data_IF_216721210622
#
_entry.id   IF_216721210622
#
_cell.length_a   1.000
_cell.length_b   1.000
_cell.length_c   1.000
_cell.angle_alpha   90.00
_cell.angle_beta   90.00
_cell.angle_gamma   90.00
#
_symmetry.space_group_name_H-M   'P 1'
#
loop_
_entity.id
_entity.type
_entity.pdbx_description
1 polymer ?
#
# COMPACT_ATOMS: atom_id res chain seq x y z
N UNK A 1 24.41 -22.70 4.64
CA UNK A 1 23.76 -21.53 5.06
C UNK A 1 23.41 -21.79 6.91
N UNK A 2 23.77 -20.83 7.32
CA UNK A 2 23.31 -20.10 9.06
C UNK A 2 21.57 -19.86 9.01
N UNK A 3 20.92 -20.09 10.11
CA UNK A 3 19.64 -20.15 10.22
C UNK A 3 18.96 -18.61 9.75
N UNK A 4 20.12 -18.13 9.95
CA UNK A 4 19.56 -16.23 10.00
C UNK A 4 19.90 -15.91 8.34
N UNK A 5 20.69 -16.02 7.91
CA UNK A 5 20.94 -16.30 6.27
C UNK A 5 19.74 -16.37 5.54
N UNK A 6 19.20 -17.77 6.50
CA UNK A 6 17.54 -18.42 5.51
C UNK A 6 16.78 -17.58 5.79
N UNK A 7 16.51 -17.08 6.67
CA UNK A 7 15.53 -16.15 7.42
C UNK A 7 15.48 -15.41 6.80
N UNK A 8 16.18 -14.63 6.01
CA UNK A 8 16.61 -13.54 5.47
C UNK A 8 16.10 -13.57 4.32
N UNK A 9 16.14 -14.41 3.81
CA UNK A 9 15.91 -15.20 2.61
C UNK A 9 14.71 -14.88 2.07
N UNK A 10 13.86 -15.83 2.92
CA UNK A 10 12.62 -15.87 2.94
C UNK A 10 11.61 -14.60 3.20
N UNK A 11 12.26 -13.83 3.87
CA UNK A 11 11.70 -12.52 4.11
C UNK A 11 11.77 -11.82 2.42
N UNK A 12 12.96 -11.86 2.20
CA UNK A 12 13.11 -10.88 0.79
C UNK A 12 12.18 -11.62 -0.42
N UNK A 13 12.27 -13.27 -0.22
CA UNK A 13 10.98 -13.86 -0.94
C UNK A 13 9.55 -13.31 -1.49
N UNK A 14 9.53 -13.30 0.00
CA UNK A 14 7.93 -12.53 0.67
C UNK A 14 8.00 -11.38 0.00
N UNK A 15 8.52 -9.89 -0.23
CA UNK A 15 8.66 -9.05 -0.44
C UNK A 15 8.28 -8.94 -1.89
N UNK A 16 9.45 -9.83 -2.74
CA UNK A 16 9.59 -10.06 -4.18
C UNK A 16 7.73 -10.49 -4.89
N UNK A 17 6.98 -11.14 -3.66
CA UNK A 17 5.62 -11.67 -4.36
C UNK A 17 4.80 -10.62 -4.32
N UNK A 18 5.21 -9.82 -2.64
CA UNK A 18 4.38 -8.13 -2.77
C UNK A 18 4.53 -7.15 -4.05
N UNK A 19 5.36 -7.12 -4.87
CA UNK A 19 5.90 -6.48 -5.65
C UNK A 19 4.85 -6.95 -6.91
N UNK A 20 5.18 -8.40 -6.85
CA UNK A 20 4.27 -9.04 -8.36
C UNK A 20 2.69 -8.49 -8.25
N UNK A 21 2.37 -8.33 -7.34
CA UNK A 21 0.53 -8.16 -6.75
C UNK A 21 0.94 -6.60 -7.03
N UNK A 22 1.72 -5.75 -6.37
CA UNK A 22 1.54 -4.62 -6.75
C UNK A 22 2.02 -4.08 -8.18
N UNK A 23 2.78 -4.78 -9.31
CA UNK A 23 2.96 -4.61 -10.16
C UNK A 23 1.53 -4.83 -11.16
N UNK A 24 0.85 -5.91 -10.58
CA UNK A 24 -0.50 -6.66 -11.48
C UNK A 24 -1.69 -5.43 -11.08
N UNK A 25 -1.99 -4.93 -10.15
CA UNK A 25 -2.59 -4.29 -9.31
C UNK A 25 -2.21 -2.24 -10.08
N UNK A 26 -1.11 -2.10 -9.92
CA UNK A 26 -0.43 -0.72 -10.70
C UNK A 26 -1.29 -0.60 -12.34
N UNK A 27 -1.45 -1.81 -12.60
CA UNK A 27 -1.60 -2.08 -14.24
C UNK A 27 -3.10 -2.13 -14.44
N UNK A 28 -3.97 -2.29 -13.75
CA UNK A 28 -5.32 -2.03 -13.82
C UNK A 28 -5.38 -0.55 -13.52
N UNK A 29 -4.98 -0.09 -12.08
CA UNK A 29 -5.25 1.20 -11.93
C UNK A 29 -5.04 2.32 -13.15
N UNK A 30 -3.77 2.11 -13.65
CA UNK A 30 -3.35 2.84 -14.91
C UNK A 30 -4.01 2.75 -15.88
N UNK A 31 -4.90 1.91 -16.31
CA UNK A 31 -5.91 1.50 -17.40
C UNK A 31 -7.30 2.79 -16.96
N UNK A 32 -7.04 2.80 -15.71
CA UNK A 32 -8.22 3.92 -15.01
C UNK A 32 -7.33 5.14 -15.54
N UNK A 33 -6.42 5.56 -15.22
CA UNK A 33 -6.16 7.07 -14.93
C UNK A 33 -5.35 7.60 -16.86
N UNK A 34 -5.46 5.90 -17.87
CA UNK A 34 -5.33 6.05 -19.48
C UNK A 34 -6.73 6.37 -19.70
N UNK A 35 -7.91 5.98 -19.06
CA UNK A 35 -9.54 6.81 -19.64
C UNK A 35 -9.55 7.82 -18.95
N UNK A 36 -9.28 8.41 -18.42
CA UNK A 36 -8.93 9.54 -17.71
C UNK A 36 -8.33 10.68 -18.64
N UNK A 37 -7.66 10.14 -19.21
CA UNK A 37 -6.67 10.75 -20.16
C UNK A 37 -7.08 10.73 -21.27
N UNK A 38 -7.83 9.80 -22.20
CA UNK A 38 -8.45 9.85 -22.95
C UNK A 38 -9.61 10.46 -23.30
N UNK A 39 -10.59 10.74 -22.13
CA UNK A 39 -11.87 11.68 -21.51
C UNK A 39 -11.77 13.25 -21.90
N UNK A 40 -10.37 13.45 -20.80
CA UNK A 40 -9.96 14.78 -21.31
C UNK A 40 -9.25 15.43 -22.58
N UNK A 41 -9.09 14.34 -23.41
CA UNK A 41 -8.02 14.67 -24.78
C UNK A 41 -9.36 14.22 -25.82
N UNK A 42 -10.61 13.77 -25.42
CA UNK A 42 -11.48 13.44 -26.78
C UNK A 42 -12.82 14.57 -26.32
N UNK A 43 -12.47 15.51 -25.35
CA UNK A 43 -13.21 17.20 -25.39
C UNK A 43 -12.42 17.89 -25.46
N UNK A 44 -10.97 17.94 -26.16
CA UNK A 44 -10.24 19.06 -26.54
C UNK A 44 -9.79 19.31 -27.80
N UNK A 45 -10.60 20.24 -28.39
CA UNK A 45 -10.83 20.16 -29.90
C UNK A 45 -9.46 21.54 -30.10
N UNK A 46 -8.80 21.09 -31.12
CA UNK A 46 -7.41 22.11 -31.73
C UNK A 46 -6.68 22.25 -30.30
N UNK A 47 -6.56 21.79 -29.32
CA UNK A 47 -5.89 21.66 -28.53
C UNK A 47 -6.21 22.96 -27.25
N UNK A 48 -7.90 23.05 -27.59
CA UNK A 48 -8.83 23.71 -26.25
C UNK A 48 -9.73 23.12 -25.95
N UNK A 49 -9.82 23.03 -24.67
CA UNK A 49 -10.76 22.73 -23.78
C UNK A 49 -12.03 24.26 -24.26
N UNK A 50 -13.27 23.36 -24.55
CA UNK A 50 -14.61 24.32 -24.81
C UNK A 50 -15.23 24.06 -23.46
N UNK A 51 -15.81 23.16 -23.36
CA UNK A 51 -16.67 22.63 -22.07
C UNK A 51 -16.03 21.79 -21.02
N UNK A 52 -16.02 22.78 -20.22
CA UNK A 52 -14.98 22.26 -19.05
C UNK A 52 -16.04 21.56 -17.77
N UNK A 53 -16.97 21.92 -17.94
CA UNK A 53 -18.42 21.11 -16.75
C UNK A 53 -18.42 20.26 -17.08
N UNK A 54 -18.82 20.02 -18.69
CA UNK A 54 -19.50 18.82 -19.40
C UNK A 54 -18.27 17.89 -19.20
N UNK A 55 -16.38 18.29 -19.08
CA UNK A 55 -15.44 17.41 -19.03
C UNK A 55 -15.23 17.00 -17.67
N UNK A 56 -15.90 17.57 -16.61
CA UNK A 56 -15.82 17.37 -15.07
C UNK A 56 -17.05 16.40 -14.99
N UNK A 57 -18.51 16.82 -15.35
CA UNK A 57 -19.42 15.74 -15.59
C UNK A 57 -19.09 14.33 -16.09
N UNK A 58 -18.39 14.01 -16.77
CA UNK A 58 -17.68 13.08 -17.79
C UNK A 58 -16.63 12.26 -16.50
N UNK A 59 -16.19 13.14 -16.06
CA UNK A 59 -15.26 12.49 -14.71
C UNK A 59 -15.76 11.75 -13.61
N UNK A 60 -16.81 12.53 -13.19
CA UNK A 60 -17.69 12.02 -12.08
C UNK A 60 -18.49 11.26 -12.62
N UNK A 61 -19.13 11.06 -13.75
CA UNK A 61 -19.62 9.83 -14.58
C UNK A 61 -19.46 8.88 -14.09
N UNK A 62 -17.91 8.81 -14.90
CA UNK A 62 -16.79 7.74 -15.08
C UNK A 62 -16.76 7.46 -13.92
N UNK A 63 -16.19 7.68 -12.54
CA UNK A 63 -16.11 7.62 -11.11
C UNK A 63 -16.78 6.69 -10.54
N UNK A 64 -18.76 6.98 -10.96
CA UNK A 64 -19.69 6.31 -10.33
C UNK A 64 -19.82 4.86 -11.25
N UNK A 65 -19.67 4.59 -12.72
CA UNK A 65 -19.62 3.23 -13.20
C UNK A 65 -18.51 2.66 -13.18
N UNK A 66 -16.99 3.50 -12.59
CA UNK A 66 -15.99 2.66 -12.24
C UNK A 66 -16.26 1.72 -10.74
N UNK A 67 -17.28 2.27 -9.98
CA UNK A 67 -17.09 1.57 -8.78
C UNK A 67 -17.14 -0.10 -8.94
N UNK A 68 -18.39 -1.16 -9.28
CA UNK A 68 -18.11 -2.20 -9.61
C UNK A 68 -17.22 -2.92 -10.33
N UNK A 69 -16.12 -2.36 -10.72
CA UNK A 69 -15.00 -2.86 -11.36
C UNK A 69 -13.97 -2.87 -10.40
N UNK A 70 -14.15 -1.42 -9.26
CA UNK A 70 -13.01 -0.98 -8.62
C UNK A 70 -13.22 -2.21 -7.42
N UNK A 71 -14.40 -2.41 -6.73
CA UNK A 71 -14.75 -3.55 -5.74
C UNK A 71 -14.14 -5.07 -6.74
N UNK A 72 -14.40 -5.18 -7.81
CA UNK A 72 -13.40 -6.68 -8.37
C UNK A 72 -11.95 -6.76 -8.09
N UNK A 73 -11.67 -5.36 -8.64
CA UNK A 73 -10.04 -5.02 -8.38
C UNK A 73 -9.43 -4.79 -7.27
N UNK A 74 -10.20 -4.46 -6.50
CA UNK A 74 -9.54 -4.53 -4.90
C UNK A 74 -9.47 -5.90 -4.27
N UNK A 75 -10.95 -6.52 -4.23
CA UNK A 75 -10.82 -7.72 -3.95
C UNK A 75 -10.40 -8.99 -4.59
N UNK A 76 -9.62 -8.80 -5.61
CA UNK A 76 -8.40 -9.49 -6.71
C UNK A 76 -7.43 -9.30 -6.00
N UNK A 77 -7.01 -8.34 -5.67
CA UNK A 77 -5.74 -7.57 -4.58
C UNK A 77 -5.68 -8.37 -3.68
N UNK A 78 -6.21 -8.10 -2.94
CA UNK A 78 -6.61 -8.63 -1.72
C UNK A 78 -6.25 -9.95 -1.21
N UNK A 79 -7.07 -10.81 -2.22
CA UNK A 79 -7.16 -12.48 -2.23
C UNK A 79 -5.09 -12.96 -2.99
N UNK A 80 -4.82 -11.75 -3.56
CA UNK A 80 -3.48 -12.91 -4.42
C UNK A 80 -2.72 -11.89 -3.22
N UNK A 81 -2.44 -11.44 -2.55
CA UNK A 81 -1.91 -10.44 -1.02
C UNK A 81 -2.00 -12.02 -0.14
N UNK A 82 -3.49 -12.24 0.48
CA UNK A 82 -3.67 -13.69 1.15
C UNK A 82 -3.20 -15.00 0.96
N UNK A 83 -2.98 -14.94 -0.25
CA UNK A 83 -2.72 -16.51 -1.09
C UNK A 83 -1.16 -16.79 -0.96
N UNK A 84 -0.49 -15.17 -1.31
CA UNK A 84 0.86 -15.24 -0.97
C UNK A 84 1.40 -15.35 0.35
N UNK A 85 1.00 -14.75 0.74
CA UNK A 85 1.44 -14.56 2.99
C UNK A 85 1.20 -16.32 3.01
N UNK A 86 0.40 -16.67 2.78
CA UNK A 86 -0.39 -18.32 3.65
C UNK A 86 1.09 -18.55 3.35
N UNK A 87 1.23 -18.74 1.84
CA UNK A 87 2.15 -20.01 0.88
C UNK A 87 3.64 -19.61 1.24
N UNK A 88 3.64 -18.29 2.42
CA UNK A 88 5.24 -17.57 2.67
C UNK A 88 5.33 -18.37 4.70
N UNK A 89 4.15 -18.01 5.20
CA UNK A 89 3.69 -18.77 6.48
C UNK A 89 4.00 -20.03 6.41
N UNK A 90 3.31 -21.30 5.52
CA UNK A 90 3.68 -22.50 5.52
C UNK A 90 4.93 -22.64 5.33
N UNK A 91 5.59 -22.00 4.32
CA UNK A 91 7.06 -22.04 4.06
C UNK A 91 8.16 -22.51 5.55
N UNK A 92 7.57 -20.82 5.83
CA UNK A 92 8.66 -20.49 7.41
C UNK A 92 8.34 -21.79 8.65
N UNK A 93 7.12 -22.02 8.64
CA UNK A 93 6.17 -23.58 9.41
C UNK A 93 7.27 -24.45 9.32
N UNK A 94 7.46 -24.56 7.90
CA UNK A 94 8.53 -26.16 7.89
C UNK A 94 9.73 -25.95 8.18
N UNK A 95 10.19 -24.89 7.98
CA UNK A 95 11.21 -24.54 8.44
C UNK A 95 12.16 -24.35 9.40
N UNK A 96 10.65 -24.11 10.79
CA UNK A 96 10.51 -24.17 11.84
C UNK A 96 10.44 -25.66 12.65
N UNK A 97 10.03 -26.58 11.80
CA UNK A 97 8.95 -27.85 12.01
C UNK A 97 8.26 -27.68 12.79
N UNK A 98 7.12 -26.77 12.28
CA UNK A 98 6.00 -26.41 13.26
C UNK A 98 5.14 -26.64 11.87
N UNK A 99 4.03 -27.47 12.25
CA UNK A 99 2.34 -27.32 11.72
C UNK A 99 1.86 -26.27 12.08
N UNK A 100 1.69 -25.41 11.10
CA UNK A 100 0.67 -24.20 11.38
C UNK A 100 -0.84 -24.19 10.05
N UNK A 101 -0.66 -25.33 9.90
CA UNK A 101 -1.95 -24.66 8.79
C UNK A 101 -3.13 -24.53 9.28
N UNK A 102 -3.63 -25.01 10.02
CA UNK A 102 -5.02 -24.83 11.17
C UNK A 102 -4.99 -23.66 11.33
N UNK A 103 -3.96 -22.94 12.40
CA UNK A 103 -3.99 -22.00 12.96
C UNK A 103 -3.96 -20.67 11.66
N UNK A 104 -3.39 -20.60 10.40
CA UNK A 104 -3.65 -19.92 9.36
C UNK A 104 -4.70 -20.15 8.52
N UNK A 105 -5.33 -20.85 8.90
CA UNK A 105 -6.80 -21.01 7.93
C UNK A 105 -7.83 -20.47 8.56
N UNK A 106 -7.62 -20.37 10.13
CA UNK A 106 -8.51 -19.44 10.90
C UNK A 106 -8.05 -18.27 11.77
N UNK A 107 -6.76 -18.23 10.63
CA UNK A 107 -6.54 -16.36 11.35
C UNK A 107 -7.76 -15.15 10.87
N UNK A 108 -7.85 -14.20 11.65
CA UNK A 108 -8.90 -13.14 11.29
C UNK A 108 -8.87 -12.33 9.71
N UNK A 109 -7.95 -12.98 8.71
CA UNK A 109 -7.71 -12.22 7.48
C UNK A 109 -8.95 -11.74 6.70
N UNK A 110 -9.94 -12.30 6.71
CA UNK A 110 -10.57 -11.94 5.71
C UNK A 110 -12.08 -11.05 6.24
N UNK A 111 -11.82 -10.70 7.95
CA UNK A 111 -12.57 -9.93 8.36
C UNK A 111 -12.06 -8.54 8.14
N UNK A 112 -10.75 -8.90 8.13
CA UNK A 112 -9.53 -7.14 8.11
C UNK A 112 -9.63 -6.99 6.27
N UNK A 113 -9.88 -7.98 5.39
CA UNK A 113 -9.79 -7.68 4.15
C UNK A 113 -11.25 -7.13 3.61
N UNK A 114 -12.07 -7.33 4.50
CA UNK A 114 -13.71 -6.54 4.07
C UNK A 114 -13.84 -5.59 4.69
N UNK A 115 -13.32 -4.90 5.94
CA UNK A 115 -12.98 -3.74 6.48
C UNK A 115 -11.98 -2.65 5.88
N UNK A 116 -11.19 -3.13 4.96
CA UNK A 116 -10.60 -2.63 4.20
C UNK A 116 -11.18 -2.13 2.56
N UNK A 117 -11.93 -3.33 1.85
CA UNK A 117 -12.45 -3.00 1.00
C UNK A 117 -13.12 -1.82 0.59
N UNK A 118 -14.13 -1.46 1.58
CA UNK A 118 -14.63 0.16 1.12
C UNK A 118 -13.52 1.31 0.96
N UNK A 119 -12.32 1.28 1.73
CA UNK A 119 -11.43 2.61 1.49
C UNK A 119 -10.74 2.21 0.29
N UNK A 120 -10.40 1.16 -0.15
CA UNK A 120 -9.22 0.97 -1.34
C UNK A 120 -10.37 1.18 -2.42
N UNK A 121 -11.73 0.74 -2.52
CA UNK A 121 -13.01 1.42 -3.88
C UNK A 121 -13.02 2.52 -3.75
N UNK A 122 -13.22 3.16 -3.00
CA UNK A 122 -13.01 4.77 -2.57
C UNK A 122 -11.46 5.67 -3.45
N UNK A 123 -10.54 4.72 -3.11
CA UNK A 123 -8.92 5.28 -3.68
C UNK A 123 -9.20 4.91 -5.14
N UNK A 124 -9.40 3.97 -5.51
CA UNK A 124 -9.65 3.57 -7.06
C UNK A 124 -10.35 4.61 -7.62
N UNK A 125 -11.81 5.03 -7.05
CA UNK A 125 -12.58 6.03 -7.43
C UNK A 125 -12.72 7.30 -7.69
N UNK A 126 -11.21 7.45 -6.38
CA UNK A 126 -10.72 9.15 -6.28
C UNK A 126 -10.09 9.30 -7.61
N UNK A 127 -9.65 8.66 -8.07
CA UNK A 127 -8.66 8.86 -9.81
C UNK A 127 -9.03 9.57 -10.73
N UNK A 128 -10.71 9.45 -11.06
CA UNK A 128 -11.31 10.52 -11.70
C UNK A 128 -12.02 11.45 -11.46
N UNK A 129 -12.43 11.36 -9.60
CA UNK A 129 -12.58 12.59 -9.04
C UNK A 129 -11.32 13.85 -9.25
N UNK A 130 -10.52 13.44 -8.76
CA UNK A 130 -9.59 13.99 -7.91
C UNK A 130 -9.12 14.97 -9.73
N UNK A 131 -8.94 14.31 -10.64
CA UNK A 131 -8.83 14.93 -12.20
C UNK A 131 -10.06 15.63 -12.64
N UNK A 132 -11.51 15.62 -12.34
CA UNK A 132 -12.71 17.06 -12.25
C UNK A 132 -12.14 17.70 -11.20
N UNK A 133 -11.73 17.71 -10.23
CA UNK A 133 -11.27 18.46 -9.23
C UNK A 133 -10.14 19.45 -9.33
N UNK A 134 -9.20 18.72 -10.16
CA UNK A 134 -7.87 19.47 -10.94
C UNK A 134 -8.18 20.55 -11.74
N UNK A 135 -9.32 20.10 -12.94
CA UNK A 135 -9.48 20.76 -14.22
C UNK A 135 -10.24 21.90 -14.04
N UNK A 136 -10.89 21.76 -12.55
CA UNK A 136 -12.08 22.66 -12.11
C UNK A 136 -10.77 24.08 -11.93
N UNK A 137 -10.11 23.92 -10.95
CA UNK A 137 -9.12 24.40 -10.29
C UNK A 137 -8.28 24.93 -11.05
N UNK A 138 -7.55 24.60 -12.28
CA UNK A 138 -6.67 24.94 -13.20
C UNK A 138 -7.25 26.00 -14.26
N UNK A 139 -8.54 25.74 -14.56
CA UNK A 139 -9.43 27.00 -15.05
C UNK A 139 -9.61 28.05 -14.16
N UNK A 140 -10.05 28.09 -13.53
CA UNK A 140 -9.79 28.82 -11.83
C UNK A 140 -9.49 30.01 -11.89
N UNK A 141 -8.25 29.00 -11.61
CA UNK A 141 -6.10 29.70 -11.66
C UNK A 141 -6.22 30.03 -12.82
N UNK A 142 -6.49 29.65 -14.22
CA UNK A 142 -6.09 30.43 -15.77
C UNK A 142 -7.00 31.73 -15.69
N UNK A 143 -8.25 31.76 -15.15
CA UNK A 143 -8.95 32.92 -15.42
C UNK A 143 -8.70 33.80 -14.20
N UNK A 144 -8.17 33.94 -13.07
CA UNK A 144 -7.84 34.65 -12.11
C UNK A 144 -6.71 35.22 -12.49
N UNK A 145 -5.74 34.96 -13.62
CA UNK A 145 -4.22 35.32 -14.09
C UNK A 145 -4.41 35.29 -15.41
N UNK A 146 -5.59 35.55 -16.24
CA UNK A 146 -5.72 35.70 -17.12
C UNK A 146 -5.03 35.40 -18.26
N UNK A 147 -4.62 33.83 -17.87
CA UNK A 147 -4.13 32.94 -18.35
C UNK A 147 -4.57 32.26 -20.14
N UNK A 148 -3.80 32.01 -21.21
CA UNK A 148 -4.98 31.90 -22.50
C UNK A 148 -5.26 30.69 -22.57
N UNK A 149 -6.69 30.38 -23.20
CA UNK A 149 -7.21 29.05 -23.15
C UNK A 149 -6.68 27.91 -23.29
N UNK A 150 -5.51 28.42 -24.48
CA UNK A 150 -4.61 26.80 -25.15
C UNK A 150 -3.44 26.56 -23.80
N UNK A 151 -3.17 27.43 -23.13
CA UNK A 151 -2.26 27.55 -21.91
C UNK A 151 -2.88 26.43 -20.95
N UNK A 152 -3.84 27.15 -20.33
CA UNK A 152 -4.99 26.26 -19.79
C UNK A 152 -5.16 24.75 -20.31
N UNK A 153 -5.36 24.56 -21.32
CA UNK A 153 -5.95 23.18 -22.01
C UNK A 153 -4.71 22.32 -22.14
N UNK A 154 -3.39 22.91 -22.22
CA UNK A 154 -2.38 22.26 -22.04
C UNK A 154 -1.94 22.03 -20.54
N UNK A 155 -2.33 22.63 -19.38
CA UNK A 155 -1.96 22.20 -18.07
C UNK A 155 -3.16 21.32 -17.55
N UNK A 156 -4.61 21.18 -18.19
CA UNK A 156 -5.43 19.94 -18.36
C UNK A 156 -4.98 18.56 -18.74
N UNK A 157 -4.56 18.80 -19.94
CA UNK A 157 -4.08 17.76 -20.59
C UNK A 157 -2.77 16.81 -19.82
N UNK A 158 -1.75 17.80 -19.28
CA UNK A 158 -1.00 17.03 -18.34
C UNK A 158 -1.29 16.40 -17.30
N UNK A 159 -2.70 16.62 -16.55
CA UNK A 159 -3.36 16.06 -15.85
C UNK A 159 -3.24 14.59 -16.13
N UNK A 160 -3.39 13.99 -16.88
CA UNK A 160 -3.49 12.46 -17.20
C UNK A 160 -2.13 11.56 -16.44
N UNK A 161 -1.15 12.51 -16.78
CA UNK A 161 0.27 12.12 -15.84
C UNK A 161 0.58 11.84 -14.46
N UNK A 162 -0.37 13.02 -14.15
CA UNK A 162 -0.49 13.30 -12.44
C UNK A 162 -1.06 11.83 -12.08
N UNK A 163 -2.21 11.69 -12.81
CA UNK A 163 -3.00 10.62 -12.63
C UNK A 163 -2.77 9.46 -12.54
N UNK A 164 -2.18 8.89 -13.55
CA UNK A 164 -1.23 7.55 -13.69
C UNK A 164 0.03 7.29 -12.50
N UNK A 165 0.37 8.72 -11.95
CA UNK A 165 1.69 8.87 -10.72
C UNK A 165 0.97 8.33 -9.15
N UNK A 166 -0.98 9.06 -9.28
CA UNK A 166 -1.43 8.63 -8.35
C UNK A 166 -1.85 7.03 -8.52
N UNK A 167 -2.43 6.91 -9.48
CA UNK A 167 -2.32 4.96 -9.49
C UNK A 167 -1.14 4.63 -9.31
N UNK A 168 -0.44 4.85 -9.78
CA UNK A 168 1.01 4.12 -9.13
C UNK A 168 1.32 3.85 -7.58
N UNK A 169 0.92 5.10 -7.06
CA UNK A 169 1.00 5.66 -5.55
C UNK A 169 -0.21 4.42 -5.10
N UNK A 170 -1.28 4.85 -5.21
CA UNK A 170 -2.51 4.24 -4.72
C UNK A 170 -1.97 2.25 -4.49
N UNK A 171 -1.78 1.76 -5.75
CA UNK A 171 -1.01 0.57 -6.13
C UNK A 171 0.06 0.02 -4.84
N UNK A 172 0.74 0.56 -4.80
CA UNK A 172 1.97 0.35 -3.89
C UNK A 172 1.72 0.69 -2.24
N UNK A 173 0.77 1.64 -2.05
CA UNK A 173 0.48 1.94 -0.83
C UNK A 173 -0.42 0.68 -0.19
N UNK A 174 -1.49 0.44 -0.71
CA UNK A 174 -2.65 -0.40 -0.78
C UNK A 174 -1.86 -2.38 -0.61
N UNK A 175 -1.23 -2.56 -1.84
CA UNK A 175 -0.47 -3.65 -1.85
C UNK A 175 0.32 -4.17 -0.73
N UNK A 176 0.93 -2.33 0.09
CA UNK A 176 2.09 -3.12 0.73
C UNK A 176 1.56 -2.86 2.12
N UNK A 177 0.26 -1.96 2.78
CA UNK A 177 -0.49 -2.05 3.62
C UNK A 177 -1.33 -3.34 3.77
N UNK A 178 -1.54 -4.02 3.22
CA UNK A 178 -2.70 -5.23 3.36
C UNK A 178 -1.46 -6.71 3.16
N UNK A 179 -0.98 -6.34 2.28
CA UNK A 179 0.56 -7.47 2.88
C UNK A 179 0.49 -7.40 4.40
N UNK A 180 1.23 -6.15 5.12
CA UNK A 180 0.95 -5.96 6.33
C UNK A 180 0.80 -5.92 7.89
N UNK A 181 -0.91 -6.05 6.55
CA UNK A 181 -2.15 -6.24 7.78
C UNK A 181 -2.21 -7.43 8.27
N UNK A 182 -2.45 -8.13 6.83
CA UNK A 182 -2.38 -9.83 6.77
C UNK A 182 -1.51 -10.89 7.54
N UNK A 183 -0.08 -10.00 7.13
CA UNK A 183 1.11 -10.62 7.83
C UNK A 183 1.01 -10.66 9.54
N UNK A 184 0.39 -9.46 9.84
CA UNK A 184 0.35 -9.29 11.06
C UNK A 184 -1.02 -10.38 12.03
N UNK A 185 -2.02 -10.12 11.47
CA UNK A 185 -3.36 -10.96 12.08
C UNK A 185 -2.58 -12.03 11.89
N UNK A 186 -1.61 -12.64 10.55
CA UNK A 186 -1.29 -14.21 11.30
C UNK A 186 -0.68 -14.64 12.00
N UNK A 187 0.54 -13.44 12.35
CA UNK A 187 1.37 -13.75 13.57
C UNK A 187 0.75 -13.34 15.06
N UNK A 188 -0.17 -12.65 15.19
CA UNK A 188 -0.72 -12.57 16.19
C UNK A 188 -1.51 -13.77 16.48
N UNK A 189 -2.26 -14.11 15.55
CA UNK A 189 -3.11 -15.19 15.74
C UNK A 189 -2.08 -16.54 16.29
N UNK A 190 -1.20 -16.61 15.62
CA UNK A 190 0.13 -18.26 16.00
C UNK A 190 0.93 -17.37 17.23
N UNK A 191 0.56 -16.67 17.72
CA UNK A 191 1.23 -16.05 19.53
C UNK A 191 2.95 -15.62 18.85
N UNK A 192 2.96 -14.63 18.04
CA UNK A 192 4.22 -13.95 17.93
C UNK A 192 3.54 -12.65 18.52
N UNK A 193 4.73 -12.16 19.10
CA UNK A 193 4.56 -10.80 20.33
C UNK A 193 4.96 -9.53 19.42
N UNK A 194 5.62 -10.08 18.45
CA UNK A 194 6.42 -8.87 17.44
C UNK A 194 7.04 -9.16 16.52
N UNK A 195 7.71 -8.04 15.81
CA UNK A 195 8.34 -8.35 14.37
C UNK A 195 9.85 -7.26 14.47
N UNK A 196 10.04 -7.76 13.14
CA UNK A 196 11.72 -6.94 13.22
C UNK A 196 11.37 -6.55 12.07
N UNK A 197 11.64 -5.01 11.94
CA UNK A 197 11.32 -4.21 10.40
C UNK A 197 12.41 -4.48 9.78
N UNK A 198 11.96 -4.27 8.47
CA UNK A 198 12.92 -4.67 7.28
C UNK A 198 12.56 -3.75 6.41
N UNK A 199 13.31 -2.92 6.00
CA UNK A 199 13.50 -2.20 4.79
C UNK A 199 13.93 -2.61 3.21
N UNK A 200 13.83 -1.96 2.40
CA UNK A 200 13.96 -2.59 1.17
C UNK A 200 15.11 -2.01 0.57
N UNK A 201 16.05 -1.40 1.56
CA UNK A 201 17.22 -0.96 1.71
C UNK A 201 17.87 -0.21 0.41
N UNK A 202 17.24 -0.06 -0.60
CA UNK A 202 17.66 1.46 -1.85
C UNK A 202 17.76 2.88 -1.18
N UNK A 203 18.10 3.80 -1.97
CA UNK A 203 17.90 5.24 -1.89
C UNK A 203 16.73 5.97 -1.54
N UNK A 204 15.78 5.42 -1.89
CA UNK A 204 14.55 6.26 -1.55
C UNK A 204 13.46 5.88 -0.24
N UNK A 205 14.52 4.72 0.65
CA UNK A 205 13.56 4.44 1.80
C UNK A 205 14.36 5.95 2.73
N UNK A 206 12.91 5.95 3.65
CA UNK A 206 12.74 7.63 4.56
C UNK A 206 14.19 7.22 5.66
N UNK A 207 14.87 8.24 6.16
CA UNK A 207 15.79 8.23 7.03
C UNK A 207 15.08 7.60 8.39
N UNK A 208 14.17 7.79 8.50
CA UNK A 208 13.77 7.18 9.60
C UNK A 208 13.69 5.64 9.40
N UNK A 209 13.02 5.48 8.27
CA UNK A 209 12.66 4.01 8.12
C UNK A 209 14.19 3.35 8.20
N UNK A 210 15.01 3.72 7.71
CA UNK A 210 16.42 3.00 7.79
C UNK A 210 16.97 2.96 8.98
N UNK A 211 16.44 3.79 10.08
CA UNK A 211 17.11 3.57 11.74
C UNK A 211 16.54 2.17 11.99
N UNK A 212 14.94 2.56 11.67
CA UNK A 212 14.37 1.51 12.32
C UNK A 212 14.50 0.05 11.57
N UNK A 213 15.32 -0.46 10.46
CA UNK A 213 15.80 -0.90 10.24
C UNK A 213 16.40 -2.41 10.76
N UNK A 214 16.45 -3.68 11.08
CA UNK A 214 16.95 -4.46 11.99
C UNK A 214 16.21 -3.68 13.33
N UNK A 215 15.47 -3.55 13.55
CA UNK A 215 14.93 -3.22 14.95
C UNK A 215 13.64 -3.90 15.33
N UNK A 216 13.44 -3.97 17.00
CA UNK A 216 11.79 -5.63 16.66
C UNK A 216 11.26 -4.23 17.38
N UNK A 217 9.55 -4.67 16.79
CA UNK A 217 8.97 -3.73 17.73
C UNK A 217 7.54 -5.28 17.72
N UNK A 218 6.73 -4.59 19.31
CA UNK A 218 5.69 -5.20 19.34
C UNK A 218 4.74 -4.52 18.12
N UNK A 219 3.47 -5.61 18.31
CA UNK A 219 2.38 -5.55 17.22
C UNK A 219 1.06 -4.72 18.20
N UNK A 220 1.56 -4.72 19.77
CA UNK A 220 0.80 -3.41 20.20
C UNK A 220 1.15 -2.36 20.69
N UNK A 221 2.03 -1.73 20.46
CA UNK A 221 2.61 -0.78 20.01
C UNK A 221 3.76 -0.36 18.70
N UNK A 222 3.02 -0.18 17.69
CA UNK A 222 3.52 0.69 16.59
C UNK A 222 4.70 1.68 16.91
N UNK A 223 5.88 1.37 16.21
CA UNK A 223 6.43 2.60 16.05
C UNK A 223 6.40 3.85 15.48
N UNK A 224 6.71 5.30 16.25
CA UNK A 224 7.09 6.32 15.34
C UNK A 224 7.45 6.02 13.89
N UNK A 225 6.80 5.97 12.72
CA UNK A 225 7.29 6.29 11.73
C UNK A 225 7.29 7.06 10.29
N UNK A 226 6.08 8.01 10.47
CA UNK A 226 5.87 9.14 9.63
C UNK A 226 6.66 10.05 10.33
N UNK A 227 6.81 11.57 9.72
CA UNK A 227 7.71 12.59 9.77
C UNK A 227 6.75 13.67 10.47
N UNK A 228 5.83 13.24 10.76
CA UNK A 228 4.92 14.28 12.27
C UNK A 228 4.41 13.68 13.07
N UNK A 229 5.56 12.32 13.47
CA UNK A 229 4.96 11.54 14.70
C UNK A 229 4.18 10.20 14.50
N UNK A 230 3.57 10.38 13.34
CA UNK A 230 2.71 8.65 12.98
C UNK A 230 3.56 7.99 13.35
N UNK A 231 2.21 7.22 14.23
CA UNK A 231 2.68 5.62 14.26
C UNK A 231 2.44 4.53 13.81
N UNK A 232 2.99 3.77 12.58
CA UNK A 232 2.68 2.85 11.97
C UNK A 232 3.69 1.57 12.01
N UNK A 233 2.94 0.64 11.67
CA UNK A 233 3.46 -0.48 11.43
C UNK A 233 4.47 -0.65 9.83
N UNK A 234 5.36 -1.50 9.99
CA UNK A 234 6.56 -1.12 9.00
C UNK A 234 5.84 -1.66 7.70
N UNK A 235 5.34 -1.12 6.40
CA UNK A 235 4.53 -1.30 4.98
C UNK A 235 2.87 -0.67 5.26
N UNK A 236 2.37 -0.12 6.49
CA UNK A 236 1.21 0.49 6.63
C UNK A 236 1.39 1.76 6.38
N UNK A 237 1.93 2.57 6.19
CA UNK A 237 2.29 3.96 5.89
C UNK A 237 2.27 4.51 5.06
N UNK A 238 1.91 5.22 4.31
CA UNK A 238 1.61 5.95 2.93
C UNK A 238 2.78 5.53 2.28
N UNK A 239 3.37 5.08 0.86
CA UNK A 239 4.54 5.31 -0.03
C UNK A 239 5.58 4.21 0.61
N UNK A 240 5.11 3.28 1.52
CA UNK A 240 6.04 2.83 2.30
C UNK A 240 6.48 1.44 1.67
N UNK A 241 7.55 0.95 1.78
CA UNK A 241 8.13 -0.27 0.89
C UNK A 241 8.87 -1.28 1.98
N UNK A 242 8.73 -0.92 2.95
CA UNK A 242 9.02 -1.57 4.54
C UNK A 242 8.16 -2.49 4.77
N UNK A 243 8.55 -3.70 5.35
CA UNK A 243 7.76 -4.99 5.63
C UNK A 243 8.18 -5.51 7.08
N UNK A 244 6.67 -6.26 7.61
CA UNK A 244 7.38 -6.74 8.82
C UNK A 244 7.67 -8.30 8.80
N UNK A 245 8.75 -8.43 9.49
CA UNK A 245 9.56 -9.99 9.63
C UNK A 245 9.20 -10.36 11.10
N UNK A 246 7.70 -11.46 10.56
CA UNK A 246 7.35 -11.73 12.50
C UNK A 246 8.62 -12.35 13.13
N UNK A 247 8.39 -12.44 14.17
CA UNK A 247 9.13 -13.03 15.25
C UNK A 247 8.52 -13.92 16.04
N UNK A 248 8.83 -15.81 15.45
CA UNK A 248 8.09 -16.80 16.57
C UNK A 248 8.81 -17.55 16.79
N UNK A 249 10.20 -17.03 17.87
CA UNK A 249 10.68 -17.83 18.52
C UNK A 249 11.30 -16.57 20.11
N UNK A 250 10.63 -17.08 20.95
CA UNK A 250 10.39 -16.09 22.35
C UNK A 250 12.49 -16.01 22.56
N UNK A 251 12.65 -17.33 22.85
CA UNK A 251 14.38 -17.64 23.02
C UNK A 251 15.14 -16.85 22.14
N UNK A 252 15.03 -16.66 20.84
CA UNK A 252 15.69 -15.57 20.30
C UNK A 252 15.54 -14.32 20.40
N UNK A 253 14.24 -13.88 20.86
CA UNK A 253 13.99 -12.15 21.38
C UNK A 253 15.06 -12.16 22.80
N UNK A 254 15.17 -13.37 23.86
CA UNK A 254 15.97 -12.86 24.55
C UNK A 254 17.45 -13.05 24.40
N UNK A 255 17.84 -13.12 23.76
CA UNK A 255 19.51 -13.89 23.04
C UNK A 255 19.98 -12.59 22.38
N UNK A 256 18.62 -12.17 21.07
CA UNK A 256 19.53 -11.73 20.04
C UNK A 256 18.85 -10.11 20.79
N UNK A 257 17.95 -9.82 21.05
CA UNK A 257 17.43 -8.03 21.86
C UNK A 257 17.35 -7.85 23.08
N UNK A 258 17.48 -9.00 24.12
CA UNK A 258 17.61 -8.23 25.69
C UNK A 258 16.74 -7.84 26.32
N UNK A 259 15.63 -8.53 25.56
CA UNK A 259 14.00 -8.58 26.37
C UNK A 259 13.92 -8.91 27.35
N UNK A 260 14.80 -9.57 28.07
CA UNK A 260 15.15 -10.17 29.68
C UNK A 260 14.70 -9.02 30.37
N UNK A 261 15.71 -7.54 30.03
CA UNK A 261 16.08 -6.62 31.00
C UNK A 261 15.90 -5.78 31.29
N UNK A 262 13.92 -5.51 30.49
CA UNK A 262 13.20 -4.38 30.69
C UNK A 262 11.84 -4.73 31.69
N UNK A 263 11.61 -5.85 31.38
CA UNK A 263 10.49 -6.62 32.15
C UNK A 263 10.90 -6.64 33.65
N UNK A 264 12.45 -7.06 33.68
CA UNK A 264 12.27 -7.06 35.27
C UNK A 264 12.26 -4.93 35.83
N UNK A 265 12.82 -4.43 34.98
CA UNK A 265 13.26 -3.01 35.46
C UNK A 265 11.50 -1.94 35.36
N UNK A 266 10.39 -2.73 34.84
CA UNK A 266 9.32 -1.79 34.89
C UNK A 266 7.99 -2.40 36.49
N UNK A 267 8.95 -3.49 37.01
CA UNK A 267 8.34 -4.05 38.15
C UNK A 267 8.80 -3.70 39.28
N UNK A 268 9.93 -2.43 39.52
CA UNK A 268 10.26 -1.68 40.08
C UNK A 268 9.54 -0.45 40.83
#
# INVERSE_FOLDING_TARGET
>A
MNREAYERRLARLRWRRVRQTEAHFARQLRRVADNVGHLIKGMTHEGVLEDQEGLQAALRRYAEVLRPWAVVQAQRMQADVMLRDEKAWLETARSLGRELRQELAEAPTGMLARQYLAEQVNLITSLPLEAATRVHQLTLEGIINATRAKEISQMILASGHVTRSRANLIARTEVARTASLVTQSRAEHVGSPGYIWRSVGDTDVRPRHKMLNGTFHRWSEPPVSGENGERAHAGQIYNCRCYPEPVLDEEKLRVVYGIEQREAAAEV
#
